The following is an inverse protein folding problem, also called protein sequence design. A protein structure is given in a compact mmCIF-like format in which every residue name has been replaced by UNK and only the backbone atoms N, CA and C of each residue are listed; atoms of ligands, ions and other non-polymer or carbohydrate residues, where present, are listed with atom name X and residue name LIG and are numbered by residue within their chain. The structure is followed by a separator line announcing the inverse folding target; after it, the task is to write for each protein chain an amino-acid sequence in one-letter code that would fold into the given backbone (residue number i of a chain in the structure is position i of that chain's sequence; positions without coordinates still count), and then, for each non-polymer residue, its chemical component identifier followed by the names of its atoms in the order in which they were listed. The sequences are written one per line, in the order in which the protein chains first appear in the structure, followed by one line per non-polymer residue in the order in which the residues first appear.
data_IF_088182203611
#
_entry.id   IF_088182203611
#
_cell.length_a   1.000
_cell.length_b   1.000
_cell.length_c   1.000
_cell.angle_alpha   90.00
_cell.angle_beta   90.00
_cell.angle_gamma   90.00
#
_symmetry.space_group_name_H-M   'P 1'
#
loop_
_entity.id
_entity.type
_entity.pdbx_description
1 polymer ?
#
# COMPACT_ATOMS: atom_id res chain seq x y z
N UNK A 1 3.65 27.97 -20.70
CA UNK A 1 4.82 26.94 -19.81
C UNK A 1 5.51 27.89 -18.97
N UNK A 2 4.80 27.86 -17.68
CA UNK A 2 5.63 28.79 -16.39
C UNK A 2 5.30 28.16 -15.25
N UNK A 3 4.41 27.11 -15.05
CA UNK A 3 4.52 26.40 -13.64
C UNK A 3 6.07 25.60 -13.47
N UNK A 4 6.64 25.49 -14.18
CA UNK A 4 8.39 24.95 -13.66
C UNK A 4 9.18 25.46 -12.88
N UNK A 5 9.02 26.99 -13.15
CA UNK A 5 10.06 27.73 -12.20
C UNK A 5 9.12 28.61 -10.67
N UNK A 6 8.08 28.15 -10.31
CA UNK A 6 7.14 28.46 -9.11
C UNK A 6 7.25 26.91 -8.45
N UNK A 7 7.26 25.84 -8.91
CA UNK A 7 7.61 24.98 -8.50
C UNK A 7 9.31 24.49 -7.35
N UNK A 8 10.33 25.76 -8.01
CA UNK A 8 11.75 25.55 -7.45
C UNK A 8 11.78 26.82 -6.59
N UNK A 9 10.60 27.49 -6.36
CA UNK A 9 10.25 28.18 -5.15
C UNK A 9 11.28 27.73 -3.66
N UNK A 10 11.61 28.28 -3.38
CA UNK A 10 12.45 27.99 -2.13
C UNK A 10 11.45 27.91 -0.87
N UNK A 11 10.43 28.39 -0.99
CA UNK A 11 9.47 28.00 -0.02
C UNK A 11 8.86 27.14 -0.41
N UNK A 12 8.56 25.88 -1.08
CA UNK A 12 7.84 24.84 -1.31
C UNK A 12 8.70 23.84 -1.14
N UNK A 13 10.69 23.84 -0.77
CA UNK A 13 11.42 22.84 -0.35
C UNK A 13 11.09 22.26 1.01
N UNK A 14 10.79 23.07 2.09
CA UNK A 14 10.48 22.43 3.32
C UNK A 14 9.05 21.24 3.33
N UNK A 15 7.82 21.64 2.49
CA UNK A 15 6.51 21.47 2.20
C UNK A 15 7.23 19.75 1.42
N UNK A 16 7.24 19.82 0.01
CA UNK A 16 8.09 18.84 -0.89
C UNK A 16 8.95 17.63 -0.18
N UNK A 17 10.04 17.94 0.97
CA UNK A 17 10.63 17.20 2.00
C UNK A 17 9.90 16.52 2.56
N UNK A 18 8.78 16.82 3.18
CA UNK A 18 7.85 16.41 4.14
C UNK A 18 7.25 15.24 3.27
N UNK A 19 6.56 15.95 1.67
CA UNK A 19 5.44 15.15 1.24
C UNK A 19 6.40 13.56 0.98
N UNK A 20 7.80 13.75 0.56
CA UNK A 20 8.52 13.01 0.27
C UNK A 20 9.06 11.74 1.20
N UNK A 21 8.90 12.66 2.77
CA UNK A 21 9.60 11.75 3.83
C UNK A 21 8.03 11.11 3.82
N UNK A 22 6.99 11.48 4.06
CA UNK A 22 5.86 11.00 4.84
C UNK A 22 5.01 10.11 3.52
N UNK A 23 5.35 10.38 2.35
CA UNK A 23 4.68 9.21 1.25
C UNK A 23 5.72 7.69 0.51
N UNK A 24 7.14 7.89 0.74
CA UNK A 24 8.00 7.56 0.44
C UNK A 24 8.72 6.45 1.64
N UNK A 25 9.54 7.69 2.35
CA UNK A 25 10.60 6.92 2.67
C UNK A 25 10.30 6.45 4.07
N UNK A 26 9.14 7.18 4.89
CA UNK A 26 8.61 6.86 5.74
C UNK A 26 7.58 5.45 5.66
N UNK A 27 6.75 5.36 4.88
CA UNK A 27 6.04 3.68 4.52
C UNK A 27 7.11 3.05 3.84
N UNK A 28 8.02 3.19 3.11
CA UNK A 28 9.33 2.38 2.66
C UNK A 28 10.27 1.59 3.77
N UNK A 29 10.38 2.39 4.46
CA UNK A 29 11.27 1.91 5.68
C UNK A 29 10.25 1.13 6.80
N UNK A 30 9.29 1.09 6.97
CA UNK A 30 8.09 0.77 8.22
C UNK A 30 7.79 -1.08 6.79
N UNK A 31 7.77 -0.56 5.63
CA UNK A 31 7.95 -2.08 4.50
C UNK A 31 8.83 -3.23 5.08
N UNK A 32 10.51 -2.75 4.72
CA UNK A 32 11.48 -3.43 4.94
C UNK A 32 11.57 -3.33 6.67
N UNK A 33 11.13 -2.85 7.53
CA UNK A 33 10.62 -3.35 8.99
C UNK A 33 9.80 -4.08 9.33
N UNK A 34 9.13 -4.24 8.51
CA UNK A 34 7.57 -5.04 8.39
C UNK A 34 7.84 -6.52 8.03
N UNK A 35 8.92 -6.79 6.99
CA UNK A 35 9.73 -8.08 6.29
C UNK A 35 10.40 -8.38 6.81
N UNK A 36 11.23 -7.94 7.65
CA UNK A 36 12.11 -8.19 9.57
C UNK A 36 11.30 -9.18 10.44
N UNK A 37 9.84 -8.36 10.78
CA UNK A 37 9.02 -8.76 11.51
C UNK A 37 7.81 -9.59 11.49
N UNK A 38 7.62 -9.80 10.10
CA UNK A 38 6.46 -10.24 9.74
C UNK A 38 7.10 -11.37 8.48
N UNK A 39 6.01 -12.36 8.28
CA UNK A 39 6.31 -13.64 7.24
C UNK A 39 5.69 -12.93 6.07
N UNK A 40 6.73 -12.77 4.82
CA UNK A 40 6.31 -12.44 3.64
C UNK A 40 5.41 -12.49 3.39
N UNK A 41 4.65 -13.52 3.69
CA UNK A 41 3.16 -13.72 2.96
C UNK A 41 1.88 -13.39 4.04
N UNK A 42 2.30 -12.77 5.18
CA UNK A 42 1.09 -11.94 5.86
C UNK A 42 1.46 -10.64 5.35
N UNK A 43 2.53 -10.15 5.40
CA UNK A 43 2.81 -8.61 4.66
C UNK A 43 2.00 -8.63 3.11
N UNK A 44 2.09 -9.32 2.36
CA UNK A 44 1.61 -10.09 1.03
C UNK A 44 0.03 -9.53 1.17
N UNK A 45 -0.41 -9.75 2.11
CA UNK A 45 -2.18 -10.18 2.36
C UNK A 45 -2.15 -8.54 3.04
N UNK A 46 -1.48 -7.97 4.02
CA UNK A 46 -1.16 -6.18 3.94
C UNK A 46 -1.37 -5.19 2.64
N UNK A 47 -0.15 -5.82 1.92
CA UNK A 47 0.13 -5.25 1.02
C UNK A 47 -0.95 -4.93 -0.46
N UNK A 48 -1.65 -6.50 -0.26
CA UNK A 48 -2.88 -6.60 -1.23
C UNK A 48 -4.09 -5.62 -1.06
N UNK A 49 -3.91 -4.56 0.23
CA UNK A 49 -5.10 -3.82 0.98
C UNK A 49 -4.80 -2.40 0.38
N UNK A 50 -3.79 -2.24 -0.31
CA UNK A 50 -2.95 -0.83 -0.69
C UNK A 50 -4.05 -0.42 -1.76
N UNK A 51 -4.17 -1.51 -2.92
CA UNK A 51 -4.73 -0.52 -4.03
C UNK A 51 -6.26 -0.38 -3.54
N UNK A 52 -7.08 -0.91 -2.40
CA UNK A 52 -8.23 -0.57 -1.53
C UNK A 52 -8.26 0.61 -1.32
N UNK A 53 -7.24 1.01 -0.09
CA UNK A 53 -7.00 3.03 0.45
C UNK A 53 -7.18 3.66 -0.55
N UNK A 54 -5.80 2.90 -1.62
CA UNK A 54 -5.90 4.13 -2.78
C UNK A 54 -6.83 5.04 -3.54
N UNK A 55 -7.82 3.50 -4.12
CA UNK A 55 -8.68 4.00 -4.91
C UNK A 55 -9.73 4.93 -3.89
N UNK A 56 -10.15 4.41 -2.08
CA UNK A 56 -10.55 5.30 -1.75
C UNK A 56 -10.20 6.38 -1.24
N UNK A 57 -9.06 6.61 -1.34
CA UNK A 57 -8.73 7.87 -1.16
C UNK A 57 -8.45 8.66 -2.47
N UNK A 58 -8.39 8.51 -3.78
CA UNK A 58 -8.80 8.83 -4.79
C UNK A 58 -10.54 9.41 -4.67
N UNK A 59 -11.49 8.26 -4.48
CA UNK A 59 -13.32 8.67 -4.08
C UNK A 59 -13.19 9.78 -3.40
N UNK A 60 -12.56 10.15 -2.18
CA UNK A 60 -13.30 10.69 -1.01
C UNK A 60 -12.02 12.03 -1.41
N UNK A 61 -11.28 11.76 -1.87
CA UNK A 61 -10.12 13.55 -2.29
C UNK A 61 -10.35 13.74 -3.30
N UNK A 62 -10.13 13.35 -4.72
CA UNK A 62 -10.50 13.68 -5.80
C UNK A 62 -12.24 13.65 -6.41
N UNK A 63 -13.19 13.44 -5.44
CA UNK A 63 -15.08 13.03 -5.90
C UNK A 63 -14.76 12.19 -7.43
N UNK A 64 -13.47 11.11 -7.74
CA UNK A 64 -13.92 10.34 -8.58
C UNK A 64 -14.89 9.20 -8.59
N UNK A 65 -16.07 9.80 -9.93
CA UNK A 65 -16.76 8.50 -10.23
C UNK A 65 -16.02 6.84 -10.78
N UNK A 66 -15.96 6.06 -9.51
CA UNK A 66 -15.50 4.94 -9.91
C UNK A 66 -16.31 4.61 -11.15
N UNK A 67 -15.43 3.87 -12.03
CA UNK A 67 -16.64 3.08 -13.14
C UNK A 67 -16.76 1.72 -12.20
N UNK A 68 -17.87 1.26 -12.82
CA UNK A 68 -18.43 -0.45 -12.15
C UNK A 68 -17.12 -1.70 -12.56
N UNK A 69 -16.23 -1.29 -13.53
CA UNK A 69 -14.68 -1.83 -13.77
C UNK A 69 -13.63 -1.96 -12.52
N UNK A 70 -13.66 -0.91 -11.66
CA UNK A 70 -13.25 -0.21 -10.64
C UNK A 70 -13.62 -0.93 -9.51
N UNK A 71 -14.89 -1.19 -9.31
CA UNK A 71 -15.29 -1.61 -8.18
C UNK A 71 -15.40 -3.20 -8.22
N UNK A 72 -15.41 -3.75 -9.80
CA UNK A 72 -14.97 -5.21 -9.52
C UNK A 72 -13.56 -5.12 -9.48
N UNK A 73 -12.36 -4.33 -9.77
CA UNK A 73 -11.24 -4.42 -9.37
C UNK A 73 -11.21 -5.00 -7.88
N UNK A 74 -11.33 -3.72 -7.11
CA UNK A 74 -11.75 -3.82 -5.54
C UNK A 74 -12.16 -5.12 -4.83
N UNK A 75 -13.14 -5.24 -5.43
CA UNK A 75 -14.19 -6.44 -5.48
C UNK A 75 -12.96 -7.78 -5.25
N UNK A 76 -12.42 -7.68 -6.75
CA UNK A 76 -11.27 -9.03 -6.82
C UNK A 76 -10.28 -8.93 -5.78
N UNK A 77 -9.67 -7.94 -5.73
CA UNK A 77 -8.43 -8.04 -4.66
C UNK A 77 -8.43 -8.09 -3.14
N UNK A 78 -9.96 -7.64 -2.57
CA UNK A 78 -11.01 -8.19 -1.29
C UNK A 78 -10.93 -9.50 -1.47
N UNK A 79 -11.60 -10.20 -2.17
CA UNK A 79 -11.66 -11.86 -2.19
C UNK A 79 -10.60 -12.73 -2.08
N UNK A 80 -9.38 -11.61 -2.80
CA UNK A 80 -8.28 -12.51 -2.94
C UNK A 80 -7.68 -12.65 -1.84
N UNK A 81 -7.29 -10.89 -1.12
CA UNK A 81 -6.75 -10.84 -0.04
C UNK A 81 -7.83 -11.83 1.26
N UNK A 82 -9.02 -11.76 1.17
CA UNK A 82 -9.49 -12.80 2.17
C UNK A 82 -9.11 -14.49 2.23
N UNK A 83 -9.23 -14.73 0.64
CA UNK A 83 -8.62 -16.36 0.80
C UNK A 83 -7.63 -16.47 0.65
N UNK A 84 -6.34 -15.40 0.60
CA UNK A 84 -4.87 -15.56 1.04
C UNK A 84 -4.78 -15.84 2.98
N UNK A 85 -5.89 -14.98 3.61
CA UNK A 85 -5.69 -15.02 4.93
C UNK A 85 -5.90 -16.38 5.48
N UNK A 86 -7.10 -16.98 4.76
CA UNK A 86 -7.95 -18.01 4.88
C UNK A 86 -7.36 -19.17 5.06
N UNK A 87 -6.32 -19.29 3.74
CA UNK A 87 -5.34 -20.12 3.52
C UNK A 87 -3.88 -20.11 4.30
N UNK A 88 -3.56 -18.46 4.75
CA UNK A 88 -2.60 -18.86 6.57
C UNK A 88 -3.51 -19.49 7.23
N UNK A 89 -4.47 -19.30 7.45
CA UNK A 89 -4.94 -19.78 8.79
C UNK A 89 -4.53 -21.39 8.59
N UNK A 90 -4.43 -22.41 7.44
CA UNK A 90 -4.77 -23.45 7.27
C UNK A 90 -3.19 -23.95 7.18
N UNK A 91 -2.02 -23.23 6.87
CA UNK A 91 -0.48 -23.80 6.68
C UNK A 91 -0.10 -24.19 8.12
N UNK A 92 -0.54 -25.53 8.15
CA UNK A 92 0.33 -26.21 9.58
C UNK A 92 1.82 -25.59 9.38
N UNK A 93 2.46 -25.38 10.48
CA UNK A 93 3.84 -25.35 11.04
C UNK A 93 4.72 -26.22 10.86
N UNK A 94 5.80 -25.84 9.06
CA UNK A 94 6.65 -26.44 8.87
C UNK A 94 7.49 -26.92 9.86
N UNK A 95 7.61 -27.84 10.70
CA UNK A 95 8.23 -28.08 11.49
C UNK A 95 9.58 -28.66 11.30
N UNK A 96 10.54 -27.55 11.45
CA UNK A 96 12.26 -28.12 11.18
C UNK A 96 12.56 -29.38 12.11
N UNK A 97 13.00 -30.47 11.13
CA UNK A 97 13.48 -31.53 12.04
C UNK A 97 14.79 -30.50 12.42
N UNK A 98 14.85 -30.67 13.79
CA UNK A 98 16.47 -30.95 14.61
C UNK A 98 17.07 -31.90 14.57
N UNK A 99 17.78 -32.26 13.48
CA UNK A 99 19.01 -32.96 13.17
C UNK A 99 20.47 -32.32 13.09
#
# INVERSE_FOLDING_TARGET
MHAGAALLDISLIPAAIGVAILSTALPYSLEMVALTRMSARTFGTLASLEPVFAALSGLVFLHENLSLTQWLAIGAIIFASIGATLSSANAKPQLVPAD
#
